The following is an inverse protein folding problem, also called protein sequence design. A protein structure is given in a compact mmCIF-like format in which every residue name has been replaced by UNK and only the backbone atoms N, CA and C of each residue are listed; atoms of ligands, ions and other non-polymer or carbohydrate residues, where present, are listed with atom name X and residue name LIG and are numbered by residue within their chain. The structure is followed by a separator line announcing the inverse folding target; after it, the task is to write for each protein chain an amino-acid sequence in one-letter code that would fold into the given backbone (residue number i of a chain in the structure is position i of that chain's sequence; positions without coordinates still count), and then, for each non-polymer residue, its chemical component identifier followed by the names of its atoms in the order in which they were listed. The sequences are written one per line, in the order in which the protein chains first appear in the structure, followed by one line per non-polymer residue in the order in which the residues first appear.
data_IF_349521290862
#
_entry.id   IF_349521290862
#
_cell.length_a   1.000
_cell.length_b   1.000
_cell.length_c   1.000
_cell.angle_alpha   90.00
_cell.angle_beta   90.00
_cell.angle_gamma   90.00
#
_symmetry.space_group_name_H-M   'P 1'
#
loop_
_entity.id
_entity.type
_entity.pdbx_description
1 polymer ?
#
# COMPACT_ATOMS: atom_id res chain seq x y z
N UNK A 1 4.43 -11.84 -1.10
CA UNK A 1 6.08 -12.39 -0.60
C UNK A 1 6.70 -13.00 -1.53
N UNK A 2 7.59 -12.70 -2.10
CA UNK A 2 8.51 -12.56 -3.64
C UNK A 2 8.87 -14.60 -3.61
N UNK A 3 9.46 -14.39 -2.30
CA UNK A 3 9.89 -16.47 -1.72
C UNK A 3 8.89 -17.37 -2.22
N UNK A 4 7.77 -16.78 -1.89
CA UNK A 4 6.24 -17.60 -1.66
C UNK A 4 5.14 -16.64 -2.31
N UNK A 5 4.87 -16.64 -3.60
CA UNK A 5 3.94 -15.74 -4.37
C UNK A 5 2.64 -16.71 -4.11
N UNK A 6 2.53 -17.59 -4.16
CA UNK A 6 1.14 -18.54 -4.23
C UNK A 6 0.23 -18.61 -3.44
N UNK A 7 0.17 -17.90 -1.92
CA UNK A 7 -0.93 -17.82 -1.20
C UNK A 7 -1.75 -16.43 -1.63
N UNK A 8 -0.20 -15.32 -2.29
CA UNK A 8 -1.11 -14.02 -2.91
C UNK A 8 -2.06 -14.61 -4.11
N UNK A 9 -1.76 -15.20 -5.34
CA UNK A 9 -2.18 -15.90 -6.34
C UNK A 9 -3.16 -16.34 -5.99
N UNK A 10 -3.75 -17.29 -4.91
CA UNK A 10 -4.40 -17.67 -4.81
C UNK A 10 -5.62 -17.02 -3.97
N UNK A 11 -5.17 -15.95 -3.26
CA UNK A 11 -6.23 -15.05 -3.07
C UNK A 11 -6.90 -13.79 -4.22
N UNK A 12 -6.29 -13.53 -5.29
CA UNK A 12 -6.22 -13.32 -6.29
C UNK A 12 -7.66 -14.19 -7.29
N UNK A 13 -7.37 -15.68 -7.14
CA UNK A 13 -8.56 -16.75 -7.73
C UNK A 13 -9.99 -15.98 -7.29
N UNK A 14 -9.59 -15.66 -5.59
CA UNK A 14 -10.95 -15.97 -4.56
C UNK A 14 -11.63 -14.44 -4.90
N UNK A 15 -10.88 -13.50 -5.31
CA UNK A 15 -11.19 -12.08 -5.79
C UNK A 15 -11.67 -11.82 -6.85
N UNK A 16 -10.88 -13.33 -7.75
CA UNK A 16 -11.42 -12.76 -9.25
C UNK A 16 -13.29 -13.28 -9.57
N UNK A 17 -13.58 -14.44 -8.59
CA UNK A 17 -14.84 -15.01 -8.28
C UNK A 17 -15.69 -14.36 -7.26
N UNK A 18 -15.69 -13.68 -6.53
CA UNK A 18 -16.01 -13.32 -5.99
C UNK A 18 -16.90 -11.47 -6.38
N UNK A 19 -17.58 -10.96 -5.58
CA UNK A 19 -18.26 -9.70 -5.80
C UNK A 19 -17.94 -8.29 -6.08
N UNK A 20 -16.48 -8.77 -5.84
CA UNK A 20 -15.59 -7.43 -6.22
C UNK A 20 -15.15 -7.05 -7.54
N UNK A 21 -15.24 -5.90 -7.98
CA UNK A 21 -15.74 -5.36 -9.00
C UNK A 21 -13.86 -5.54 -9.67
N UNK A 22 -14.20 -5.96 -10.71
CA UNK A 22 -12.32 -6.26 -11.96
C UNK A 22 -11.98 -4.86 -11.79
N UNK A 23 -10.43 -4.97 -11.77
CA UNK A 23 -9.48 -3.73 -11.43
C UNK A 23 -9.02 -3.57 -10.45
N UNK A 24 -10.34 -3.51 -9.63
CA UNK A 24 -9.72 -2.66 -7.98
C UNK A 24 -8.84 -3.20 -7.06
N UNK A 25 -8.56 -4.78 -7.10
CA UNK A 25 -6.78 -5.15 -6.86
C UNK A 25 -6.69 -5.64 -7.85
N UNK A 26 -5.32 -5.27 -7.36
CA UNK A 26 -4.74 -6.22 -8.78
C UNK A 26 -2.92 -6.41 -7.61
N UNK A 27 -3.13 -7.87 -7.92
CA UNK A 27 -1.97 -8.63 -7.43
C UNK A 27 -0.57 -8.84 -8.37
N UNK A 28 0.47 -8.78 -8.20
CA UNK A 28 1.74 -8.78 -9.19
C UNK A 28 2.66 -9.79 -8.30
N UNK A 29 3.04 -10.51 -8.99
CA UNK A 29 4.54 -11.24 -8.71
C UNK A 29 5.37 -11.33 -9.41
N UNK A 30 6.31 -11.27 -8.50
CA UNK A 30 7.89 -11.10 -9.21
C UNK A 30 8.76 -10.54 -7.86
N UNK A 31 9.73 -10.15 -8.84
CA UNK A 31 10.87 -9.39 -7.29
C UNK A 31 10.77 -8.15 -7.07
N UNK A 32 10.81 -7.84 -6.19
CA UNK A 32 9.63 -6.56 -5.66
C UNK A 32 10.98 -5.23 -5.54
N UNK A 33 12.34 -5.58 -5.82
CA UNK A 33 12.86 -4.12 -6.55
C UNK A 33 12.48 -3.71 -7.66
N UNK A 34 12.18 -4.76 -8.53
CA UNK A 34 11.78 -4.39 -9.81
C UNK A 34 10.75 -4.06 -9.94
N UNK A 35 9.62 -4.39 -9.22
CA UNK A 35 8.54 -3.90 -9.09
C UNK A 35 8.39 -2.46 -8.42
N UNK A 36 8.90 -2.87 -7.42
CA UNK A 36 8.39 -1.38 -6.67
C UNK A 36 9.11 -0.55 -7.23
N UNK A 37 10.48 0.26 -7.74
CA UNK A 37 10.80 0.87 -8.23
C UNK A 37 9.87 2.20 -9.59
N UNK A 38 9.18 0.81 -10.19
CA UNK A 38 7.99 1.88 -11.16
C UNK A 38 7.01 2.17 -10.43
N UNK A 39 6.45 1.76 -9.59
CA UNK A 39 5.15 1.47 -9.17
C UNK A 39 5.00 3.05 -8.01
N UNK A 40 6.67 3.48 -6.88
CA UNK A 40 6.66 4.27 -6.23
C UNK A 40 7.27 5.58 -7.22
N UNK A 41 7.34 5.53 -8.55
CA UNK A 41 7.56 6.82 -9.24
C UNK A 41 6.04 7.07 -10.07
N UNK A 42 5.48 6.30 -10.29
CA UNK A 42 4.34 6.80 -10.84
C UNK A 42 3.31 7.61 -10.30
N UNK A 43 2.97 8.36 -10.93
CA UNK A 43 2.53 9.75 -10.42
C UNK A 43 1.05 9.25 -10.16
N UNK A 44 0.04 8.77 -10.71
CA UNK A 44 -1.09 8.15 -9.92
C UNK A 44 -1.32 7.11 -8.95
N UNK A 45 -0.13 7.09 -8.52
CA UNK A 45 -0.29 5.73 -7.18
C UNK A 45 -0.28 7.24 -6.04
N UNK A 46 -0.97 7.36 -4.82
CA UNK A 46 -0.88 8.13 -3.91
C UNK A 46 -0.36 7.92 -2.91
N UNK A 47 -0.57 6.29 -2.85
CA UNK A 47 0.11 6.11 -1.60
C UNK A 47 0.81 5.00 -1.28
N UNK A 48 1.61 4.42 -0.67
CA UNK A 48 2.74 3.09 -0.47
C UNK A 48 2.36 2.71 1.20
N UNK A 49 2.24 1.06 0.52
CA UNK A 49 2.59 0.66 1.96
C UNK A 49 4.29 -0.60 1.86
N UNK A 50 4.80 -0.12 2.80
CA UNK A 50 6.40 -0.71 2.28
C UNK A 50 7.03 -2.04 3.44
N UNK A 51 5.23 -2.48 3.81
CA UNK A 51 5.77 -3.43 4.49
C UNK A 51 6.48 -4.66 3.86
N UNK A 52 7.27 -5.32 4.69
CA UNK A 52 7.81 -6.42 3.66
C UNK A 52 9.34 -5.89 3.08
N UNK A 53 9.52 -4.69 2.58
CA UNK A 53 10.63 -4.40 2.29
C UNK A 53 12.11 -4.12 3.05
N UNK A 54 13.17 -4.45 2.37
CA UNK A 54 14.45 -4.33 3.63
C UNK A 54 14.28 -2.95 3.86
N UNK A 55 15.36 -2.26 4.60
CA UNK A 55 15.90 -0.98 5.20
C UNK A 55 16.00 0.03 4.07
N UNK A 56 16.88 -0.75 3.33
CA UNK A 56 17.52 -0.08 2.00
C UNK A 56 16.71 0.00 0.75
N UNK A 57 16.08 -0.95 0.12
CA UNK A 57 14.64 -0.81 -0.64
C UNK A 57 13.45 0.14 -0.37
N UNK A 58 13.33 0.09 1.28
CA UNK A 58 12.04 1.00 1.76
C UNK A 58 12.81 2.54 1.60
N UNK A 59 14.45 2.92 1.81
CA UNK A 59 14.51 4.02 1.93
C UNK A 59 14.70 4.83 0.19
N UNK A 60 14.68 3.62 -0.73
CA UNK A 60 14.58 3.95 -1.94
C UNK A 60 13.66 4.11 -2.74
N UNK A 61 12.14 3.50 -2.33
CA UNK A 61 10.85 3.52 -2.76
C UNK A 61 10.60 5.19 -1.71
N UNK A 62 10.74 4.83 -0.35
CA UNK A 62 10.24 6.54 0.12
C UNK A 62 11.19 7.98 -0.70
N UNK A 63 12.07 7.64 -0.98
CA UNK A 63 12.56 8.33 -1.99
C UNK A 63 12.07 9.10 -3.74
N UNK A 64 11.68 7.62 -3.84
CA UNK A 64 10.54 8.10 -5.61
C UNK A 64 9.37 8.48 -4.89
N UNK A 65 8.88 8.21 -3.82
CA UNK A 65 7.62 8.64 -3.28
C UNK A 65 7.54 10.23 -2.99
N UNK A 66 8.71 10.74 -2.83
CA UNK A 66 8.69 12.03 -2.53
C UNK A 66 8.37 12.86 -3.49
N UNK A 67 8.65 12.87 -4.96
CA UNK A 67 8.08 13.22 -6.23
C UNK A 67 7.00 13.84 -6.13
N UNK A 68 6.26 13.04 -6.22
CA UNK A 68 5.07 13.74 -6.22
C UNK A 68 3.86 13.30 -4.62
N UNK A 69 4.87 14.01 -3.69
CA UNK A 69 4.35 13.93 -2.39
C UNK A 69 3.60 12.31 -1.76
N UNK A 70 3.45 11.76 -2.11
CA UNK A 70 2.77 10.14 -2.05
C UNK A 70 3.09 10.19 0.29
N UNK A 71 1.82 9.46 0.38
CA UNK A 71 1.89 8.97 1.65
C UNK A 71 2.54 7.91 1.58
N UNK A 72 3.11 7.29 2.59
CA UNK A 72 3.94 6.11 3.00
C UNK A 72 3.95 5.77 4.29
N UNK A 73 3.74 4.62 4.18
CA UNK A 73 3.45 3.86 5.21
C UNK A 73 4.51 2.91 5.35
N UNK A 74 5.80 2.83 6.74
CA UNK A 74 6.75 2.55 6.78
C UNK A 74 6.92 1.32 7.86
N UNK A 75 6.00 0.95 8.32
CA UNK A 75 5.99 -0.39 9.52
C UNK A 75 7.57 -0.66 10.21
N UNK A 76 7.79 -0.41 11.10
CA UNK A 76 9.15 -1.06 11.68
C UNK A 76 9.40 -2.61 11.50
N UNK A 77 8.18 -3.41 12.12
CA UNK A 77 8.41 -4.80 11.89
C UNK A 77 5.92 -4.62 11.80
N UNK A 78 5.42 -5.86 11.46
CA UNK A 78 4.49 -6.53 10.84
C UNK A 78 4.24 -7.91 11.82
N UNK A 79 3.17 -7.83 13.07
CA UNK A 79 3.19 -8.64 13.55
C UNK A 79 1.47 -9.08 12.39
N UNK A 80 1.44 -9.85 11.45
CA UNK A 80 0.54 -10.42 11.25
C UNK A 80 -0.35 -11.42 11.49
N UNK A 81 -0.42 -12.18 12.58
CA UNK A 81 -1.01 -12.57 13.33
C UNK A 81 -1.80 -12.02 14.67
N UNK A 82 -1.64 -10.99 14.78
CA UNK A 82 -1.71 -9.37 15.93
C UNK A 82 -3.16 -8.68 15.17
N UNK A 83 -4.56 -8.38 16.05
CA UNK A 83 -5.30 -7.74 15.56
C UNK A 83 -4.30 -6.35 14.49
N UNK A 84 -4.43 -5.91 13.51
CA UNK A 84 -3.94 -4.69 12.48
C UNK A 84 -4.39 -3.53 13.14
N UNK A 85 -5.70 -3.19 13.76
CA UNK A 85 -6.45 -2.04 13.97
C UNK A 85 -6.77 -1.21 12.96
N UNK A 86 -6.94 0.59 12.98
CA UNK A 86 -6.99 0.39 12.24
C UNK A 86 -5.96 1.61 11.38
N UNK A 87 -4.93 2.10 12.20
CA UNK A 87 -4.35 2.68 11.57
C UNK A 87 -3.33 2.23 10.15
N UNK A 88 -3.17 1.34 9.70
CA UNK A 88 -2.93 1.15 8.19
C UNK A 88 -3.88 1.59 7.27
N UNK A 89 -5.34 1.09 7.81
CA UNK A 89 -6.53 1.77 7.00
C UNK A 89 -6.24 2.87 6.86
N UNK A 90 -6.23 3.93 7.74
CA UNK A 90 -6.59 5.46 7.88
C UNK A 90 -5.51 5.78 7.17
N UNK A 91 -4.24 5.50 7.05
CA UNK A 91 -3.12 5.92 6.14
C UNK A 91 -3.78 6.16 4.87
N UNK A 92 -4.04 5.54 4.45
CA UNK A 92 -4.30 5.31 3.05
C UNK A 92 -5.49 6.41 2.37
N UNK A 93 -6.59 6.87 3.82
CA UNK A 93 -7.36 8.01 3.64
C UNK A 93 -6.93 9.20 3.63
N UNK A 94 -8.21 9.94 2.77
CA UNK A 94 -7.64 11.36 2.87
C UNK A 94 -8.49 11.98 3.96
N UNK A 95 -7.65 12.99 4.85
CA UNK A 95 -8.09 13.62 5.89
C UNK A 95 -8.76 14.77 5.58
N UNK A 96 -10.04 15.44 5.70
CA UNK A 96 -10.50 16.69 5.23
C UNK A 96 -11.16 17.40 6.15
N UNK A 97 -10.54 18.38 6.68
CA UNK A 97 -11.11 19.48 7.94
C UNK A 97 -11.96 20.29 6.93
N UNK A 98 -13.24 19.94 8.10
CA UNK A 98 -14.72 20.87 7.68
C UNK A 98 -14.59 22.07 8.46
N UNK A 99 -14.60 23.14 8.41
CA UNK A 99 -14.78 24.52 9.19
C UNK A 99 -16.63 24.62 8.90
N UNK A 100 -17.05 24.51 9.99
CA UNK A 100 -18.77 24.68 10.16
C UNK A 100 -18.48 26.05 11.23
N UNK A 101 -18.91 27.41 10.63
CA UNK A 101 -18.88 28.56 11.68
C UNK A 101 -19.98 28.29 12.14
N UNK A 102 -20.39 28.63 13.54
CA UNK A 102 -21.37 28.45 14.55
C UNK A 102 -22.03 30.19 14.33
N UNK A 103 -23.08 30.07 13.87
CA UNK A 103 -23.19 31.35 13.45
C UNK A 103 -23.91 31.58 15.38
N UNK A 104 -23.86 33.04 15.86
CA UNK A 104 -24.16 33.63 16.87
C UNK A 104 -25.46 34.32 16.83
#
# INVERSE_FOLDING_TARGET
AEGAPLPALSLAEVLATSDLPGGVVNILSGRTAELGAPLAAHQDVNALDLAGADEELATELEKAAADNLKRVLRPAAVNWAADPGTGRLLGFLETKTVWHPMGV
#
